data_IF_629365582748
#
_entry.id   IF_629365582748
#
_cell.length_a   1.000
_cell.length_b   1.000
_cell.length_c   1.000
_cell.angle_alpha   90.00
_cell.angle_beta   90.00
_cell.angle_gamma   90.00
#
_symmetry.space_group_name_H-M   'P 1'
#
loop_
_entity.id
_entity.type
_entity.pdbx_description
1 polymer ?
#
# COMPACT_ATOMS: atom_id res chain seq x y z
N UNK A 1 -36.29 -1.21 -80.52
CA UNK A 1 -36.90 -1.98 -82.01
C UNK A 1 -36.16 -2.87 -82.46
N UNK A 2 -36.55 -4.15 -82.49
CA UNK A 2 -35.47 -5.16 -83.34
C UNK A 2 -34.47 -5.47 -83.34
N UNK A 3 -34.59 -6.68 -82.82
CA UNK A 3 -34.56 -8.05 -83.60
C UNK A 3 -33.66 -8.66 -84.17
N UNK A 4 -32.55 -9.27 -84.02
CA UNK A 4 -32.80 -10.98 -84.46
C UNK A 4 -32.08 -11.25 -85.83
N UNK A 5 -30.94 -12.09 -85.79
CA UNK A 5 -30.70 -12.92 -86.16
C UNK A 5 -29.85 -13.70 -87.83
N UNK A 6 -29.23 -14.02 -87.17
CA UNK A 6 -28.32 -15.57 -88.13
C UNK A 6 -27.62 -15.36 -89.75
N UNK A 7 -26.44 -16.02 -89.88
CA UNK A 7 -26.13 -16.87 -90.85
C UNK A 7 -25.03 -17.54 -90.31
N UNK A 8 -24.55 -19.40 -90.18
CA UNK A 8 -23.39 -20.01 -89.96
C UNK A 8 -23.21 -20.18 -91.90
N UNK A 9 -21.74 -20.13 -92.11
CA UNK A 9 -21.35 -21.06 -93.00
C UNK A 9 -19.52 -20.44 -93.04
N UNK A 10 -18.70 -21.44 -92.84
CA UNK A 10 -18.59 -23.33 -93.11
C UNK A 10 -17.28 -23.39 -93.06
N UNK A 11 -16.87 -24.55 -92.87
CA UNK A 11 -15.17 -24.97 -92.93
C UNK A 11 -15.23 -25.18 -94.04
N UNK A 12 -13.33 -25.12 -94.32
CA UNK A 12 -12.24 -25.77 -94.72
C UNK A 12 -10.88 -25.01 -94.77
N UNK A 13 -9.72 -25.90 -95.41
CA UNK A 13 -8.42 -25.37 -94.67
C UNK A 13 -7.52 -24.92 -95.33
N UNK A 14 -6.83 -24.72 -94.60
CA UNK A 14 -5.21 -24.57 -94.53
C UNK A 14 -4.06 -24.67 -93.76
N UNK A 15 -3.28 -25.91 -94.11
CA UNK A 15 -2.51 -26.35 -93.28
C UNK A 15 -0.80 -25.99 -93.73
N UNK A 16 -0.18 -25.33 -92.39
CA UNK A 16 1.03 -25.28 -92.51
C UNK A 16 1.60 -24.10 -93.32
N UNK A 17 2.56 -23.15 -92.58
CA UNK A 17 3.71 -22.90 -92.38
C UNK A 17 4.24 -21.85 -91.85
N UNK A 18 5.03 -22.40 -91.09
CA UNK A 18 6.44 -21.24 -90.21
C UNK A 18 5.73 -20.57 -88.64
N UNK A 19 6.57 -20.76 -87.75
CA UNK A 19 6.24 -20.05 -87.02
C UNK A 19 5.78 -20.35 -85.12
N UNK A 20 7.16 -21.29 -85.06
CA UNK A 20 6.86 -22.37 -83.52
C UNK A 20 6.64 -21.03 -82.68
N UNK A 21 5.85 -20.87 -82.20
CA UNK A 21 5.60 -19.29 -81.00
C UNK A 21 5.84 -20.38 -79.87
N UNK A 22 6.70 -20.41 -78.57
CA UNK A 22 6.82 -21.01 -77.30
C UNK A 22 6.17 -20.75 -76.87
N UNK A 23 5.00 -21.60 -76.61
CA UNK A 23 4.11 -21.67 -75.79
C UNK A 23 4.31 -21.16 -74.10
N UNK A 24 4.02 -19.96 -73.63
CA UNK A 24 4.90 -19.56 -72.30
C UNK A 24 3.79 -20.18 -71.41
N UNK A 25 4.39 -21.35 -70.92
CA UNK A 25 4.12 -22.27 -69.84
C UNK A 25 3.52 -21.12 -68.99
N UNK A 26 2.23 -21.38 -68.50
CA UNK A 26 1.71 -20.55 -66.88
C UNK A 26 2.84 -20.84 -66.01
N UNK A 27 3.56 -20.10 -65.36
CA UNK A 27 4.37 -20.36 -64.73
C UNK A 27 3.26 -20.15 -63.51
N UNK A 28 3.41 -21.08 -62.79
CA UNK A 28 2.48 -21.14 -61.44
C UNK A 28 2.92 -20.06 -60.81
N UNK A 29 1.92 -19.10 -59.88
CA UNK A 29 2.33 -18.18 -59.19
C UNK A 29 3.13 -19.05 -58.19
N UNK A 30 4.17 -18.34 -57.73
CA UNK A 30 4.96 -18.88 -56.56
C UNK A 30 4.33 -19.03 -55.22
N UNK A 31 4.03 -20.36 -54.82
CA UNK A 31 3.04 -20.68 -53.65
C UNK A 31 4.06 -19.63 -52.35
N UNK A 32 3.37 -18.79 -52.13
CA UNK A 32 3.71 -17.83 -51.14
C UNK A 32 3.24 -18.69 -50.06
N UNK A 33 4.32 -19.24 -49.47
CA UNK A 33 3.87 -19.65 -47.84
C UNK A 33 3.58 -19.23 -46.66
N UNK A 34 2.03 -19.73 -46.45
CA UNK A 34 1.24 -19.12 -45.83
C UNK A 34 2.60 -18.47 -44.79
N UNK A 35 2.52 -16.99 -44.22
CA UNK A 35 3.00 -16.39 -43.44
C UNK A 35 2.79 -16.79 -42.49
N UNK A 36 3.80 -17.15 -41.05
CA UNK A 36 3.57 -17.75 -39.85
C UNK A 36 2.44 -16.76 -38.88
N UNK A 37 1.75 -17.47 -38.66
CA UNK A 37 -0.02 -16.61 -37.39
C UNK A 37 1.05 -16.03 -36.75
N UNK A 38 0.71 -14.55 -36.68
CA UNK A 38 1.70 -13.50 -35.78
C UNK A 38 0.71 -13.78 -34.27
N UNK A 39 1.94 -14.30 -33.53
CA UNK A 39 1.83 -14.72 -32.42
C UNK A 39 0.97 -13.56 -31.52
N UNK A 40 -0.10 -13.80 -31.17
CA UNK A 40 -0.83 -12.84 -30.53
C UNK A 40 -1.28 -12.50 -28.92
N UNK A 41 -0.09 -13.70 -28.19
CA UNK A 41 -0.57 -14.15 -27.05
C UNK A 41 0.18 -12.51 -26.08
N UNK A 42 1.57 -11.84 -26.31
CA UNK A 42 1.90 -10.98 -25.94
C UNK A 42 0.63 -9.67 -25.92
N UNK A 43 -0.11 -9.99 -27.10
CA UNK A 43 -0.78 -8.29 -26.59
C UNK A 43 -2.26 -8.51 -25.83
N UNK A 44 -2.58 -9.67 -25.95
CA UNK A 44 -3.58 -10.63 -25.26
C UNK A 44 -3.09 -9.86 -23.24
N UNK A 45 -1.30 -10.60 -23.36
CA UNK A 45 -0.80 -10.75 -22.14
C UNK A 45 -0.56 -8.87 -21.06
N UNK A 46 -0.59 -8.48 -22.27
CA UNK A 46 -0.70 -6.57 -22.19
C UNK A 46 -1.92 -6.44 -21.88
N UNK A 47 -2.98 -6.97 -22.52
CA UNK A 47 -4.40 -6.41 -22.21
C UNK A 47 -5.20 -6.86 -21.18
N UNK A 48 -5.05 -8.24 -20.86
CA UNK A 48 -5.39 -8.70 -19.41
C UNK A 48 -4.29 -8.14 -18.46
N UNK A 49 -3.40 -8.10 -18.11
CA UNK A 49 -2.21 -7.55 -17.21
C UNK A 49 -2.78 -6.09 -16.57
N UNK A 50 -2.88 -5.03 -17.79
CA UNK A 50 -3.15 -4.37 -17.94
C UNK A 50 -4.73 -3.56 -17.00
N UNK A 51 -5.82 -4.33 -17.60
CA UNK A 51 -7.05 -4.58 -16.83
C UNK A 51 -7.04 -4.88 -15.12
N UNK A 52 -6.04 -6.21 -15.01
CA UNK A 52 -6.45 -6.80 -13.74
C UNK A 52 -5.61 -5.46 -12.99
N UNK A 53 -4.05 -5.05 -13.41
CA UNK A 53 -3.31 -4.19 -12.72
C UNK A 53 -4.17 -2.43 -12.34
N UNK A 54 -5.33 -2.04 -13.25
CA UNK A 54 -5.81 -1.05 -13.45
C UNK A 54 -7.45 -1.23 -12.36
N UNK A 55 -7.72 -2.79 -12.74
CA UNK A 55 -8.79 -2.99 -11.93
C UNK A 55 -8.69 -3.23 -10.33
N UNK A 56 -6.89 -3.64 -10.26
CA UNK A 56 -6.75 -3.73 -9.06
C UNK A 56 -6.18 -2.95 -8.05
N UNK A 57 -5.93 -1.31 -8.65
CA UNK A 57 -5.35 -0.43 -8.31
C UNK A 57 -6.92 0.25 -7.28
N UNK A 58 -7.83 -0.01 -7.76
CA UNK A 58 -9.30 0.65 -7.63
C UNK A 58 -9.97 0.11 -6.13
N UNK A 59 -10.39 -1.51 -7.26
CA UNK A 59 -11.11 -2.25 -6.13
C UNK A 59 -10.80 -2.91 -5.09
N UNK A 60 -9.09 -2.99 -5.37
CA UNK A 60 -8.27 -3.50 -4.00
C UNK A 60 -8.13 -2.79 -3.01
N UNK A 61 -8.89 -1.57 -3.21
CA UNK A 61 -9.00 -0.55 -2.28
C UNK A 61 -7.44 -0.21 -1.64
N UNK A 62 -6.20 0.11 -2.88
CA UNK A 62 -5.07 0.50 -2.17
C UNK A 62 -5.50 2.61 -2.18
N UNK A 63 -6.56 2.65 -2.98
CA UNK A 63 -6.67 4.69 -2.95
C UNK A 63 -6.33 4.48 -1.24
N UNK A 64 -7.46 4.34 -0.52
CA UNK A 64 -8.30 4.51 1.11
C UNK A 64 -7.13 3.96 1.80
N UNK A 65 -6.44 2.78 1.64
CA UNK A 65 -5.42 2.46 2.02
C UNK A 65 -4.12 2.93 2.04
N UNK A 66 -3.39 3.56 1.21
CA UNK A 66 -2.41 4.30 1.14
C UNK A 66 -2.85 5.69 2.28
N UNK A 67 -4.10 5.99 1.47
CA UNK A 67 -4.32 7.63 2.14
C UNK A 67 -4.84 6.99 3.63
N UNK A 68 -5.12 6.16 4.12
CA UNK A 68 -5.09 5.73 5.62
C UNK A 68 -4.10 5.72 6.45
N UNK A 69 -3.00 4.93 5.42
CA UNK A 69 -1.28 4.48 6.05
C UNK A 69 -0.94 6.19 6.10
N UNK A 70 -1.31 6.94 5.05
CA UNK A 70 -0.61 8.50 5.24
C UNK A 70 -1.04 9.29 6.08
N UNK A 71 -2.44 9.38 6.30
CA UNK A 71 -3.32 10.11 7.05
C UNK A 71 -2.67 9.51 9.01
N UNK A 72 -2.30 8.17 8.90
CA UNK A 72 -1.80 7.73 10.45
C UNK A 72 -0.65 8.24 10.95
N UNK A 73 0.59 7.97 9.79
CA UNK A 73 1.90 8.23 9.59
C UNK A 73 1.87 9.78 10.08
N UNK A 74 0.89 10.80 9.34
CA UNK A 74 1.15 12.51 10.14
C UNK A 74 0.19 12.25 11.31
N UNK A 75 0.09 11.70 11.66
CA UNK A 75 -0.96 11.90 13.43
C UNK A 75 0.06 11.36 13.94
N UNK A 76 0.61 10.15 14.05
CA UNK A 76 1.76 9.44 14.73
C UNK A 76 2.68 10.30 14.99
N UNK A 77 3.43 10.81 14.12
CA UNK A 77 4.57 11.94 13.49
C UNK A 77 4.60 12.88 14.73
N UNK A 78 4.14 14.01 14.92
CA UNK A 78 4.94 14.23 16.38
C UNK A 78 4.53 13.53 17.64
N UNK A 79 4.55 12.30 17.56
CA UNK A 79 4.24 11.68 19.11
C UNK A 79 5.81 10.65 18.93
N UNK A 80 6.23 10.62 17.78
CA UNK A 80 7.16 9.56 17.55
C UNK A 80 8.66 10.16 17.29
N UNK A 81 8.49 11.51 17.93
CA UNK A 81 9.89 12.50 17.83
C UNK A 81 10.50 11.51 19.15
N UNK A 82 11.98 11.85 18.73
CA UNK A 82 12.72 11.46 19.82
C UNK A 82 12.57 12.33 21.13
N UNK A 83 12.45 13.81 21.18
CA UNK A 83 12.14 14.58 22.29
C UNK A 83 10.74 13.87 23.01
N UNK A 84 9.35 13.69 22.14
CA UNK A 84 8.11 13.44 22.52
C UNK A 84 8.26 12.11 23.50
N UNK A 85 8.64 11.41 22.74
CA UNK A 85 9.45 9.54 23.38
C UNK A 85 9.85 9.91 24.99
N UNK A 86 10.85 10.88 24.85
CA UNK A 86 11.56 10.93 25.77
C UNK A 86 10.52 11.92 27.17
N UNK A 87 10.12 12.65 26.63
CA UNK A 87 9.17 13.42 27.31
C UNK A 87 8.05 12.85 27.60
N UNK A 88 7.21 11.46 26.93
CA UNK A 88 6.76 10.57 27.51
C UNK A 88 6.75 9.51 28.22
N UNK A 89 8.50 9.44 28.51
CA UNK A 89 9.02 8.65 29.58
C UNK A 89 9.28 9.48 30.96
N UNK A 90 9.27 10.95 30.53
CA UNK A 90 9.45 11.54 32.30
C UNK A 90 7.80 11.07 32.23
N UNK A 91 6.81 11.01 31.60
CA UNK A 91 4.85 11.24 32.30
C UNK A 91 5.00 9.85 32.80
N UNK A 92 5.70 9.07 32.23
CA UNK A 92 5.45 7.59 32.37
C UNK A 92 6.04 7.54 34.17
N UNK A 93 7.15 7.54 34.03
CA UNK A 93 7.76 7.67 35.59
C UNK A 93 7.47 8.60 36.12
N UNK A 94 7.03 9.97 36.02
CA UNK A 94 5.62 10.73 37.36
C UNK A 94 4.75 9.85 37.77
N UNK A 95 4.24 9.56 36.65
CA UNK A 95 2.83 8.34 37.16
C UNK A 95 3.07 7.47 38.23
N UNK A 96 4.43 6.70 37.54
CA UNK A 96 5.07 5.36 38.13
C UNK A 96 5.72 6.08 39.94
N UNK A 97 5.95 7.01 40.02
CA UNK A 97 6.39 7.76 41.28
C UNK A 97 5.42 8.09 42.44
N UNK A 98 4.14 9.02 41.29
CA UNK A 98 3.49 9.22 42.15
C UNK A 98 2.24 8.11 42.73
N UNK A 99 2.29 6.51 41.81
CA UNK A 99 1.54 5.38 42.02
C UNK A 99 2.35 5.29 43.20
N UNK A 100 3.63 4.88 43.89
CA UNK A 100 4.52 4.16 44.41
C UNK A 100 4.03 5.25 46.06
N UNK A 101 4.28 6.24 46.07
CA UNK A 101 3.64 7.77 46.91
C UNK A 101 2.55 7.37 47.59
N UNK A 102 1.33 7.39 46.50
CA UNK A 102 0.15 7.02 46.72
C UNK A 102 -0.49 5.50 47.46
N UNK A 103 0.14 4.63 46.90
CA UNK A 103 0.42 3.38 47.41
C UNK A 103 1.17 2.97 48.84
N UNK A 104 2.08 3.88 49.28
CA UNK A 104 3.21 3.81 50.88
C UNK A 104 1.90 4.63 51.66
N UNK A 105 0.84 5.78 51.05
CA UNK A 105 -0.09 6.64 52.14
C UNK A 105 -1.06 5.76 52.24
N UNK A 106 -1.58 4.80 51.40
CA UNK A 106 -2.91 3.86 50.80
C UNK A 106 -2.38 2.79 52.29
N UNK A 107 -1.20 2.01 52.13
CA UNK A 107 -0.71 0.48 53.16
C UNK A 107 -0.63 1.42 54.64
N UNK A 108 -0.43 2.58 54.84
CA UNK A 108 -0.36 3.31 56.43
C UNK A 108 -1.76 4.30 56.48
N UNK A 109 -3.10 3.69 56.09
CA UNK A 109 -4.40 3.93 56.55
C UNK A 109 -4.63 5.37 56.04
N UNK A 110 -3.64 6.14 55.92
CA UNK A 110 -3.42 7.83 55.24
C UNK A 110 -5.07 8.25 54.71
N UNK A 111 -5.07 7.62 53.65
CA UNK A 111 -6.07 7.69 52.68
C UNK A 111 -7.43 7.58 53.10
N UNK A 112 -7.69 7.20 54.04
CA UNK A 112 -9.82 6.83 54.73
C UNK A 112 -10.74 8.07 53.71
N UNK A 113 -10.02 9.45 54.20
CA UNK A 113 -10.70 10.71 53.16
C UNK A 113 -10.61 10.46 52.27
N UNK A 114 -10.06 9.71 51.26
CA UNK A 114 -9.94 9.91 49.73
C UNK A 114 -10.19 8.62 48.95
N UNK A 115 -11.21 8.03 48.88
CA UNK A 115 -11.53 7.08 48.42
C UNK A 115 -11.23 6.85 46.67
N UNK A 116 -11.07 8.23 46.31
CA UNK A 116 -10.57 8.09 44.74
C UNK A 116 -9.43 7.85 44.74
N UNK A 117 -8.12 8.63 45.93
CA UNK A 117 -6.61 7.87 45.79
C UNK A 117 -6.42 6.83 46.23
N UNK A 118 -7.77 6.50 46.71
CA UNK A 118 -7.66 4.58 47.26
C UNK A 118 -7.53 3.96 46.17
N UNK A 119 -8.66 3.95 45.45
CA UNK A 119 -9.05 3.65 44.04
C UNK A 119 -7.70 3.77 43.13
N UNK A 120 -7.39 4.80 43.07
CA UNK A 120 -5.86 4.68 42.08
C UNK A 120 -5.16 4.13 42.77
N UNK A 121 -4.54 4.01 43.59
CA UNK A 121 -3.79 3.55 44.84
C UNK A 121 -3.62 1.61 44.35
N UNK A 122 -5.08 1.16 44.79
CA UNK A 122 -4.90 0.07 44.31
C UNK A 122 -4.48 -0.50 42.72
N UNK A 123 -4.76 0.56 41.60
CA UNK A 123 -4.60 0.42 40.54
C UNK A 123 -3.26 0.72 39.88
N UNK A 124 -2.44 1.44 40.40
CA UNK A 124 -1.53 2.44 40.20
C UNK A 124 -0.04 1.44 39.40
N UNK A 125 -0.26 0.40 40.01
CA UNK A 125 1.29 -0.72 39.29
C UNK A 125 1.03 -1.12 38.26
N UNK A 126 -1.03 -1.28 37.53
CA UNK A 126 -1.23 -1.95 36.36
C UNK A 126 -1.51 -0.53 35.34
N UNK A 127 -1.55 0.59 36.10
CA UNK A 127 -1.77 1.50 35.41
C UNK A 127 0.23 2.06 34.53
N UNK A 128 0.70 2.10 35.34
CA UNK A 128 2.21 1.90 35.02
C UNK A 128 2.44 1.29 34.07
N UNK A 129 2.11 -0.45 34.10
CA UNK A 129 2.86 -1.18 32.96
C UNK A 129 1.93 -1.29 32.01
N UNK A 130 0.85 -0.71 31.83
CA UNK A 130 -0.06 -0.13 30.51
C UNK A 130 0.76 0.93 29.83
N UNK A 131 0.79 1.84 30.87
CA UNK A 131 1.40 3.04 30.14
C UNK A 131 3.35 2.80 29.51
N UNK A 132 3.88 2.17 30.29
CA UNK A 132 5.39 1.65 30.25
C UNK A 132 4.94 0.47 28.70
N UNK A 133 4.22 -0.48 28.94
CA UNK A 133 4.01 -0.89 27.32
C UNK A 133 3.89 -0.37 26.11
N UNK A 134 2.55 0.46 26.12
CA UNK A 134 2.20 1.56 25.33
C UNK A 134 3.65 2.18 24.60
N UNK A 135 4.40 2.46 25.34
CA UNK A 135 5.93 3.81 25.36
C UNK A 135 6.71 2.70 24.33
N UNK A 136 6.91 1.15 25.23
CA UNK A 136 8.00 0.14 24.78
C UNK A 136 7.14 -0.16 23.30
N UNK A 137 6.05 -0.06 22.84
CA UNK A 137 5.65 -0.76 21.79
C UNK A 137 6.05 0.68 20.61
N UNK A 138 5.35 1.81 21.11
CA UNK A 138 6.01 2.68 20.13
C UNK A 138 7.47 3.27 20.45
N UNK A 139 8.30 3.13 21.20
CA UNK A 139 10.24 3.09 20.62
C UNK A 139 10.15 1.96 19.66
N UNK A 140 9.58 0.82 20.05
CA UNK A 140 9.95 -0.33 19.00
C UNK A 140 9.23 -0.36 17.42
N UNK A 141 8.03 0.23 17.38
CA UNK A 141 7.79 0.58 15.83
C UNK A 141 8.38 2.14 14.97
N UNK A 142 9.04 2.92 16.03
CA UNK A 142 9.75 4.04 15.42
C UNK A 142 10.99 4.00 14.33
N UNK A 143 11.79 2.78 14.16
CA UNK A 143 12.45 2.65 13.22
C UNK A 143 11.61 2.87 11.96
N UNK A 144 10.73 1.57 12.20
CA UNK A 144 9.57 0.93 11.26
C UNK A 144 8.82 2.06 10.34
N UNK A 145 8.60 2.92 11.20
CA UNK A 145 7.49 4.42 10.58
C UNK A 145 8.67 5.44 10.31
N UNK A 146 9.86 5.41 10.81
CA UNK A 146 10.77 6.12 10.58
C UNK A 146 11.52 5.56 8.86
N UNK A 147 11.01 4.27 8.44
CA UNK A 147 11.52 3.69 7.03
C UNK A 147 10.41 3.76 6.30
N UNK A 148 9.24 3.84 6.71
CA UNK A 148 8.25 4.31 5.87
C UNK A 148 8.01 5.94 4.99
N UNK A 149 7.95 6.51 6.42
CA UNK A 149 8.24 8.09 5.99
C UNK A 149 9.39 8.77 5.01
N UNK A 150 10.15 7.67 4.76
CA UNK A 150 11.32 7.91 3.82
C UNK A 150 10.21 7.43 2.73
N UNK A 151 9.71 6.56 2.26
CA UNK A 151 8.94 6.19 0.89
C UNK A 151 8.27 7.27 0.48
N UNK A 152 8.94 8.15 -1.31
CA UNK A 152 8.42 8.76 -2.10
C UNK A 152 7.14 8.34 -2.66
N UNK A 153 6.21 9.13 -2.28
CA UNK A 153 5.01 8.95 -3.28
C UNK A 153 4.07 7.69 -3.31
N UNK A 154 3.92 7.37 -1.57
CA UNK A 154 2.90 6.24 -1.17
C UNK A 154 2.08 6.23 -1.53
N UNK A 155 1.37 7.96 -1.17
CA UNK A 155 -0.16 8.31 -1.75
C UNK A 155 -0.48 8.62 -2.64
N UNK A 156 0.59 8.40 -3.86
CA UNK A 156 0.19 8.66 -5.72
C UNK A 156 0.48 6.93 -6.05
N UNK A 157 1.08 6.18 -4.98
CA UNK A 157 0.67 4.65 -5.90
C UNK A 157 -0.31 3.98 -6.26
N UNK A 158 -1.42 4.38 -6.09
CA UNK A 158 -2.44 3.91 -6.50
C UNK A 158 -3.05 4.65 -8.18
N UNK A 159 -2.92 5.63 -7.99
CA UNK A 159 -2.36 6.39 -9.20
C UNK A 159 -2.31 6.54 -10.41
N UNK A 160 -0.44 5.65 -9.86
CA UNK A 160 0.34 5.52 -10.68
C UNK A 160 0.48 3.90 -11.30
N UNK A 161 -0.50 3.35 -10.35
CA UNK A 161 -0.64 1.30 -10.95
C UNK A 161 -1.65 1.95 -11.64
N UNK A 162 -3.01 2.25 -12.07
CA UNK A 162 -3.95 2.93 -12.59
C UNK A 162 -3.00 3.30 -13.77
N UNK A 163 -2.93 4.48 -13.62
CA UNK A 163 -2.44 4.77 -15.38
C UNK A 163 -1.36 3.49 -15.89
N UNK A 164 -0.61 3.16 -15.11
CA UNK A 164 0.29 1.87 -15.81
C UNK A 164 -0.47 0.59 -16.66
N UNK A 165 -1.43 0.13 -15.87
CA UNK A 165 -2.73 -0.63 -15.82
C UNK A 165 -3.27 0.02 -17.50
N UNK A 166 -4.09 1.25 -17.19
CA UNK A 166 -4.71 1.55 -18.39
C UNK A 166 -3.75 1.48 -19.66
N UNK A 167 -2.27 2.18 -19.50
CA UNK A 167 -1.30 2.29 -20.10
C UNK A 167 -1.30 0.77 -21.38
N UNK A 168 -1.00 -0.07 -20.44
CA UNK A 168 -0.71 -1.63 -20.82
C UNK A 168 -1.91 -1.74 -21.88
N UNK A 169 -3.45 -1.51 -20.82
CA UNK A 169 -4.52 -2.12 -21.05
C UNK A 169 -4.49 -1.69 -22.99
N UNK A 170 -4.78 -0.32 -23.29
CA UNK A 170 -4.35 0.54 -24.64
C UNK A 170 -3.80 -0.14 -25.28
N UNK A 171 -1.98 -0.30 -25.29
CA UNK A 171 -0.81 -0.59 -25.98
C UNK A 171 -1.77 -2.20 -26.25
N UNK A 172 -1.68 -3.07 -25.29
CA UNK A 172 -2.51 -4.38 -25.64
C UNK A 172 -3.59 -4.25 -26.52
N UNK A 173 -4.80 -3.69 -26.74
CA UNK A 173 -6.08 -3.52 -27.84
C UNK A 173 -5.03 -2.51 -28.73
N UNK A 174 -4.06 -1.53 -28.80
CA UNK A 174 -3.34 -1.63 -30.58
C UNK A 174 -2.94 -2.70 -30.51
N UNK A 175 -2.23 -3.56 -30.45
CA UNK A 175 -1.42 -4.51 -30.81
C UNK A 175 -1.82 -5.25 -31.65
N UNK A 176 -3.17 -5.69 -30.79
CA UNK A 176 -4.70 -6.98 -31.33
C UNK A 176 -5.50 -6.18 -32.73
N UNK A 177 -5.03 -5.01 -32.68
CA UNK A 177 -6.10 -4.31 -33.31
C UNK A 177 -5.54 -3.79 -34.64
N UNK A 178 -3.97 -3.25 -34.55
CA UNK A 178 -2.98 -2.66 -35.60
C UNK A 178 -2.93 -3.46 -36.38
N UNK A 179 -3.27 -2.39 -38.54
CA UNK A 179 -2.43 -3.31 -39.04
C UNK A 179 -1.07 -2.33 -39.40
N UNK A 180 -1.10 -1.05 -39.07
CA UNK A 180 -0.17 -0.92 -39.23
C UNK A 180 1.29 -0.45 -38.71
N UNK A 181 2.44 -0.48 -39.36
CA UNK A 181 3.60 -0.79 -38.54
C UNK A 181 3.90 0.74 -37.27
N UNK A 182 3.30 1.97 -37.95
CA UNK A 182 3.37 2.91 -37.15
C UNK A 182 2.92 3.12 -35.86
N UNK A 183 1.26 2.52 -35.74
CA UNK A 183 0.47 2.00 -34.29
C UNK A 183 1.29 0.90 -34.04
N UNK A 184 1.70 -0.03 -34.10
CA UNK A 184 2.22 -1.23 -33.15
C UNK A 184 3.46 -0.57 -32.65
N UNK A 185 4.50 0.52 -33.73
CA UNK A 185 5.46 0.60 -32.62
C UNK A 185 5.31 1.78 -31.36
N UNK A 186 4.68 2.52 -31.58
CA UNK A 186 3.30 3.55 -30.58
C UNK A 186 3.14 2.66 -30.03
N UNK A 187 2.43 1.32 -29.72
CA UNK A 187 2.43 0.32 -28.95
C UNK A 187 3.65 0.03 -27.91
N UNK A 188 4.25 -0.52 -28.92
CA UNK A 188 5.23 -1.30 -28.15
C UNK A 188 6.31 0.43 -27.30
N UNK A 189 6.20 1.12 -27.85
CA UNK A 189 6.82 2.42 -27.03
C UNK A 189 6.26 2.48 -25.90
N UNK A 190 4.74 2.54 -25.51
CA UNK A 190 4.28 2.77 -24.34
C UNK A 190 4.17 1.72 -23.23
N UNK A 191 4.13 0.23 -24.07
CA UNK A 191 4.25 -0.84 -23.15
C UNK A 191 5.96 -0.59 -22.63
N UNK A 192 6.70 -0.19 -23.29
CA UNK A 192 8.02 -0.58 -22.40
C UNK A 192 8.07 0.39 -21.54
N UNK A 193 7.67 1.84 -22.11
CA UNK A 193 7.59 2.65 -21.02
C UNK A 193 7.25 2.35 -19.87
N UNK A 194 5.62 1.68 -19.64
CA UNK A 194 4.79 0.87 -18.72
C UNK A 194 6.14 -0.16 -17.71
N UNK A 195 6.69 -0.63 -18.80
CA UNK A 195 7.20 -1.78 -17.84
C UNK A 195 8.72 -1.34 -17.36
N UNK A 196 9.21 0.06 -17.55
CA UNK A 196 10.38 0.62 -16.95
C UNK A 196 9.60 1.76 -15.74
N UNK A 197 8.54 1.75 -16.01
CA UNK A 197 8.01 2.52 -14.84
C UNK A 197 7.66 1.61 -13.32
N UNK A 198 7.16 0.32 -14.03
CA UNK A 198 7.16 -0.86 -12.86
C UNK A 198 8.30 -1.43 -12.92
N UNK A 199 9.55 -0.83 -12.72
CA UNK A 199 10.60 -1.35 -12.60
C UNK A 199 11.43 -0.09 -11.85
N UNK A 200 10.85 0.72 -12.40
CA UNK A 200 11.70 1.94 -11.52
C UNK A 200 11.36 2.16 -10.34
N UNK A 201 9.94 2.13 -10.38
CA UNK A 201 9.12 2.55 -8.95
C UNK A 201 9.34 2.51 -8.00
N UNK A 202 9.35 0.91 -7.94
CA UNK A 202 9.73 -0.01 -6.54
C UNK A 202 10.80 0.74 -6.05
N UNK A 203 12.04 0.79 -6.68
CA UNK A 203 13.51 1.37 -6.10
C UNK A 203 13.42 2.98 -5.96
N UNK A 204 13.03 3.78 -6.47
CA UNK A 204 13.07 5.12 -6.78
C UNK A 204 12.33 5.71 -5.43
N UNK A 205 11.33 4.83 -5.51
CA UNK A 205 10.38 5.71 -4.34
C UNK A 205 11.05 4.84 -3.21
N UNK A 206 12.10 3.92 -3.36
CA UNK A 206 12.51 3.77 -1.41
C UNK A 206 11.44 2.14 -1.16
N UNK A 207 10.26 1.86 -1.97
CA UNK A 207 9.43 1.17 -1.76
C UNK A 207 10.16 -0.60 -1.32
N UNK A 208 10.68 -0.58 -2.27
CA UNK A 208 11.71 -1.92 -2.17
C UNK A 208 12.16 -2.17 -0.32
N UNK A 209 12.93 -1.09 -0.01
CA UNK A 209 13.91 -0.90 1.67
C UNK A 209 12.79 -1.02 2.51
N UNK A 210 11.71 -0.48 2.35
CA UNK A 210 10.67 0.03 2.81
C UNK A 210 9.42 -0.62 3.55
N UNK A 211 9.04 -1.77 2.49
CA UNK A 211 7.78 -2.62 2.29
C UNK A 211 7.68 -3.40 3.51
N UNK A 212 9.17 -4.46 4.02
CA UNK A 212 8.77 -5.14 4.95
C UNK A 212 8.36 -4.31 6.45
N UNK A 213 9.01 -2.83 6.55
CA UNK A 213 8.74 -2.24 7.60
C UNK A 213 7.20 -1.98 7.74
N UNK A 214 6.62 -1.73 6.71
CA UNK A 214 5.08 -1.72 6.49
C UNK A 214 4.06 -2.67 7.24
N UNK A 215 4.48 -4.10 6.95
CA UNK A 215 4.10 -5.04 7.83
C UNK A 215 4.17 -5.26 9.57
N UNK A 216 5.87 -4.67 9.65
CA UNK A 216 6.07 -4.77 11.01
C UNK A 216 5.43 -3.54 11.50
N UNK A 217 5.04 -2.42 10.96
CA UNK A 217 4.49 -1.45 11.74
C UNK A 217 3.08 -1.92 12.26
N UNK A 218 2.36 -2.59 10.84
CA UNK A 218 1.06 -3.60 11.50
C UNK A 218 1.16 -3.92 12.74
N UNK A 219 1.74 -4.71 12.79
CA UNK A 219 2.42 -6.07 13.49
C UNK A 219 2.63 -5.42 15.47
N UNK A 220 3.00 -4.35 15.20
CA UNK A 220 3.69 -3.80 16.52
C UNK A 220 2.19 -2.88 17.00
N UNK A 221 1.84 -2.04 16.10
CA UNK A 221 0.47 -1.17 16.42
C UNK A 221 -0.62 -1.94 16.56
N UNK A 222 -0.59 -3.58 16.35
CA UNK A 222 -1.65 -4.31 16.72
C UNK A 222 -2.50 -4.31 18.22
N UNK A 223 -0.88 -4.53 19.28
CA UNK A 223 -1.78 -4.24 20.73
C UNK A 223 -2.22 -3.11 21.12
N UNK A 224 -1.81 -1.94 20.10
CA UNK A 224 -2.58 -0.42 20.62
C UNK A 224 -3.52 -0.30 20.42
N UNK A 225 -3.98 -0.66 18.79
CA UNK A 225 -4.79 0.20 17.94
C UNK A 225 -6.16 -0.83 18.33
N UNK A 226 -6.39 -1.24 19.44
CA UNK A 226 -7.55 -1.38 19.76
C UNK A 226 -8.86 -0.84 20.46
N UNK A 227 -9.81 -0.92 20.08
CA UNK A 227 -10.68 -0.20 21.08
C UNK A 227 -10.51 -0.37 22.89
N UNK A 228 -10.35 -1.80 22.89
CA UNK A 228 -10.32 -2.05 23.91
C UNK A 228 -9.06 -1.31 24.73
N UNK A 229 -8.43 -1.06 24.27
CA UNK A 229 -6.88 -0.25 24.59
C UNK A 229 -7.39 1.14 24.65
N UNK A 230 -8.25 1.89 23.97
CA UNK A 230 -8.33 3.04 23.68
C UNK A 230 -9.59 3.18 25.41
N UNK A 231 -10.20 2.30 25.19
CA UNK A 231 -11.00 2.14 26.94
C UNK A 231 -10.08 1.91 28.21
N UNK A 232 -9.38 1.23 27.71
CA UNK A 232 -8.30 1.11 29.10
C UNK A 232 -7.51 2.10 29.84
N UNK A 233 -6.77 3.26 28.58
CA UNK A 233 -5.95 4.31 28.35
C UNK A 233 -7.34 5.20 29.12
N UNK A 234 -8.60 5.22 28.90
CA UNK A 234 -9.43 6.49 29.22
C UNK A 234 -9.50 6.33 30.51
N UNK A 235 -10.11 4.65 31.09
CA UNK A 235 -9.87 4.02 32.33
C UNK A 235 -9.00 4.74 33.53
N UNK A 236 -7.65 4.30 32.77
CA UNK A 236 -6.84 4.93 33.29
C UNK A 236 -6.43 6.70 34.01
N UNK A 237 -6.49 7.19 32.56
CA UNK A 237 -6.78 8.94 32.54
C UNK A 237 -7.56 9.00 33.70
N UNK A 238 -9.00 8.34 33.36
CA UNK A 238 -10.17 8.77 34.83
C UNK A 238 -9.86 8.77 36.21
N UNK A 239 -8.81 7.31 36.42
CA UNK A 239 -8.39 7.20 37.88
C UNK A 239 -7.55 8.24 38.59
N UNK A 240 -6.27 8.57 37.16
CA UNK A 240 -5.47 9.57 37.67
C UNK A 240 -6.03 10.67 37.87
N UNK A 241 -7.18 11.30 36.98
CA UNK A 241 -7.82 12.76 37.71
C UNK A 241 -9.00 12.80 38.48
N UNK A 242 -9.05 11.31 39.01
CA UNK A 242 -9.94 11.14 40.30
C UNK A 242 -8.94 11.21 41.89
N UNK A 243 -7.74 10.88 41.66
CA UNK A 243 -7.17 10.74 42.42
C UNK A 243 -6.64 12.59 42.76
N UNK A 244 -5.88 12.80 41.60
CA UNK A 244 -5.29 14.20 41.63
C UNK A 244 -6.17 15.63 42.13
N UNK A 245 -7.82 15.14 41.16
CA UNK A 245 -8.52 16.28 41.74
C UNK A 245 -9.20 16.20 43.02
N UNK A 246 -9.13 14.92 43.81
CA UNK A 246 -9.32 14.77 45.12
C UNK A 246 -8.15 15.50 46.29
N UNK A 247 -6.72 15.34 46.02
CA UNK A 247 -5.36 15.58 46.26
C UNK A 247 -5.87 17.47 46.53
N UNK A 248 -6.14 18.37 44.77
CA UNK A 248 -6.48 19.51 44.86
C UNK A 248 -7.03 20.00 45.31
N UNK A 249 -8.48 19.12 46.08
CA UNK A 249 -9.45 19.50 46.37
C UNK A 249 -9.02 19.90 48.43
N UNK A 250 -8.11 19.42 48.79
CA UNK A 250 -7.45 19.35 50.23
C UNK A 250 -8.09 18.16 50.91
N UNK A 251 -8.08 16.92 50.13
CA UNK A 251 -8.46 15.80 50.64
C UNK A 251 -7.09 15.24 51.67
N UNK A 252 -7.71 14.70 52.62
CA UNK A 252 -6.14 14.44 54.09
C UNK A 252 -5.26 13.57 53.52
N UNK A 253 -4.62 13.76 52.06
CA UNK A 253 -3.48 13.21 51.71
C UNK A 253 -2.28 14.05 52.11
N UNK A 254 -1.60 13.76 52.59
CA UNK A 254 -0.06 13.63 53.17
C UNK A 254 0.93 14.01 51.43
N UNK A 255 1.11 15.24 51.16
CA UNK A 255 1.43 16.02 49.95
C UNK A 255 3.11 15.89 50.20
N UNK A 256 3.30 14.79 49.93
CA UNK A 256 4.63 14.29 49.85
C UNK A 256 5.39 14.80 48.25
N UNK A 257 6.69 14.92 48.55
CA UNK A 257 7.50 15.70 47.35
C UNK A 257 6.64 15.26 46.02
N UNK A 258 7.23 13.76 45.78
CA UNK A 258 6.11 13.37 44.39
C UNK A 258 4.92 13.21 44.30
N UNK A 259 3.89 13.36 45.31
CA UNK A 259 2.41 13.91 45.16
C UNK A 259 2.73 15.39 44.62
N UNK A 260 3.66 16.12 45.39
CA UNK A 260 3.51 17.49 44.85
C UNK A 260 4.09 17.36 43.25
N UNK A 261 4.88 16.85 43.16
CA UNK A 261 5.34 17.68 41.68
C UNK A 261 4.26 16.45 41.04
N UNK A 262 3.94 15.82 40.63
CA UNK A 262 2.91 15.21 39.87
C UNK A 262 1.93 15.78 39.49
N UNK A 263 1.46 16.83 41.18
CA UNK A 263 0.22 17.69 40.83
C UNK A 263 0.36 18.74 40.07
N UNK A 264 1.39 19.14 40.35
CA UNK A 264 2.18 20.25 39.18
C UNK A 264 2.53 19.88 37.94
N UNK A 265 2.83 18.69 37.52
CA UNK A 265 3.22 18.88 36.12
C UNK A 265 2.14 17.99 35.70
N UNK A 266 0.76 17.78 36.02
CA UNK A 266 -0.79 17.15 36.07
C UNK A 266 -1.39 17.52 34.28
N UNK A 267 -1.21 19.09 34.53
CA UNK A 267 -1.35 19.58 33.42
C UNK A 267 -0.82 19.16 32.05
N UNK A 268 0.16 19.27 32.13
CA UNK A 268 1.45 18.49 31.13
C UNK A 268 0.66 17.21 30.75
N UNK A 269 1.22 16.70 31.59
CA UNK A 269 0.39 14.76 31.33
C UNK A 269 -0.18 14.05 31.00
N UNK A 270 -1.15 15.47 31.53
CA UNK A 270 -2.86 15.04 30.98
C UNK A 270 -3.16 15.77 29.73
N UNK A 271 -2.55 16.46 29.29
CA UNK A 271 -2.49 17.25 27.96
C UNK A 271 -1.97 15.68 27.39
N UNK A 272 -0.57 15.41 27.21
CA UNK A 272 0.16 14.51 26.20
C UNK A 272 -0.36 13.34 26.48
N UNK A 273 -1.32 12.91 27.50
CA UNK A 273 -1.86 11.55 27.22
C UNK A 273 -3.78 11.48 26.64
N UNK A 274 -4.09 12.71 26.37
CA UNK A 274 -5.26 13.37 25.78
C UNK A 274 -5.06 13.29 24.66
N UNK A 275 -3.97 13.88 23.66
CA UNK A 275 -3.56 14.22 22.52
C UNK A 275 -3.12 12.72 21.86
N UNK A 276 -2.33 11.92 22.51
CA UNK A 276 -2.12 10.56 22.06
C UNK A 276 -3.60 9.33 22.49
N UNK A 277 -4.31 9.39 23.19
CA UNK A 277 -5.52 8.56 23.36
C UNK A 277 -6.39 9.17 21.81
N UNK A 278 -6.16 10.61 21.89
CA UNK A 278 -6.84 11.16 20.74
C UNK A 278 -6.48 10.52 19.22
N UNK A 279 -5.26 10.45 18.91
CA UNK A 279 -4.57 9.88 18.21
C UNK A 279 -4.75 8.76 17.41
N UNK A 280 -4.51 7.95 18.42
CA UNK A 280 -5.39 6.12 18.55
C UNK A 280 -6.61 6.15 18.21
N UNK A 281 -7.77 6.89 19.19
CA UNK A 281 -8.84 6.55 18.72
C UNK A 281 -9.23 6.84 17.13
N UNK A 282 -8.83 8.23 16.28
CA UNK A 282 -9.13 8.80 15.19
C UNK A 282 -8.76 8.31 14.16
N UNK A 283 -7.57 7.43 14.63
CA UNK A 283 -7.00 6.06 13.63
C UNK A 283 -7.18 4.62 13.42
N UNK A 284 -7.73 4.47 14.15
CA UNK A 284 -8.43 2.98 14.51
C UNK A 284 -9.28 2.34 13.24
N UNK A 285 -10.06 3.48 12.76
CA UNK A 285 -10.38 3.03 11.18
C UNK A 285 -9.60 2.44 10.28
N UNK A 286 -8.68 3.40 10.08
CA UNK A 286 -7.55 3.93 9.04
C UNK A 286 -6.50 2.17 9.38
N UNK A 287 -6.29 2.19 10.84
CA UNK A 287 -5.46 1.15 10.78
C UNK A 287 -6.17 -0.51 10.74
N UNK A 288 -7.13 -0.51 10.86
CA UNK A 288 -8.00 -1.87 10.47
C UNK A 288 -8.02 -2.01 9.31
N UNK A 289 -8.46 -1.07 8.10
CA UNK A 289 -8.38 -0.99 6.91
C UNK A 289 -6.69 -1.31 6.25
N UNK A 290 -5.61 -0.62 6.90
CA UNK A 290 -4.41 -0.80 5.98
C UNK A 290 -4.13 -2.34 7.26
N UNK A 291 -4.66 -3.09 8.16
CA UNK A 291 -4.14 -4.53 8.37
C UNK A 291 -5.26 -5.56 7.77
N UNK A 292 -6.36 -5.27 7.27
CA UNK A 292 -7.03 -6.08 6.73
C UNK A 292 -7.11 -6.36 5.48
N UNK A 293 -6.42 -4.89 4.42
CA UNK A 293 -5.41 -5.17 3.30
C UNK A 293 -3.78 -5.54 3.68
N UNK A 294 -3.24 -5.81 4.36
CA UNK A 294 -2.06 -6.54 4.27
C UNK A 294 -2.26 -7.72 4.85
N UNK A 295 -3.37 -8.56 5.31
CA UNK A 295 -3.53 -9.72 5.44
C UNK A 295 -4.22 -10.18 4.12
N UNK A 296 -4.35 -9.59 3.02
CA UNK A 296 -4.77 -10.32 2.25
C UNK A 296 -4.04 -11.39 1.07
N UNK A 297 -2.99 -11.50 1.19
CA UNK A 297 -1.87 -12.04 0.78
C UNK A 297 -1.36 -12.87 2.05
N UNK A 298 -1.42 -13.87 2.11
CA UNK A 298 -0.95 -15.19 2.67
C UNK A 298 1.05 -14.89 2.84
N UNK A 299 1.83 -14.21 2.62
CA UNK A 299 3.36 -14.01 2.64
C UNK A 299 3.83 -13.35 3.77
N UNK A 300 5.24 -13.75 3.86
CA UNK A 300 5.75 -13.10 5.10
C UNK A 300 5.76 -11.56 4.77
N UNK A 301 5.20 -11.02 6.05
CA UNK A 301 4.65 -8.94 5.77
C UNK A 301 4.01 -8.72 5.38
N UNK A 302 2.94 -9.83 4.46
CA UNK A 302 1.85 -9.47 4.08
C UNK A 302 1.65 -8.75 2.53
N UNK A 303 0.65 -8.00 2.11
CA UNK A 303 -0.17 -8.09 1.10
C UNK A 303 1.10 -6.61 0.93
N UNK A 304 2.03 -5.55 1.72
CA UNK A 304 2.48 -4.53 1.41
C UNK A 304 3.68 -4.94 1.09
N UNK A 305 4.21 -5.79 1.71
CA UNK A 305 5.59 -6.75 1.61
C UNK A 305 5.73 -6.88 -0.03
N UNK A 306 4.71 -7.86 -0.37
CA UNK A 306 4.66 -8.27 -1.67
C UNK A 306 5.08 -7.12 -2.64
N UNK A 307 3.95 -6.42 -2.61
CA UNK A 307 3.95 -5.07 -3.77
C UNK A 307 4.88 -4.86 -4.28
N UNK A 308 6.37 -4.74 -4.53
CA UNK A 308 7.50 -3.85 -4.81
C UNK A 308 7.88 -5.07 -5.80
N UNK A 309 7.81 -6.57 -4.82
CA UNK A 309 8.52 -7.50 -5.69
C UNK A 309 7.01 -7.17 -7.08
N UNK A 310 5.81 -7.59 -7.24
CA UNK A 310 5.07 -7.78 -7.72
C UNK A 310 5.20 -6.71 -8.98
N UNK A 311 5.55 -5.39 -8.67
CA UNK A 311 5.71 -4.26 -9.59
C UNK A 311 6.67 -4.78 -10.52
N UNK A 312 7.67 -5.20 -9.80
CA UNK A 312 9.05 -5.82 -10.74
C UNK A 312 9.28 -6.87 -11.73
N UNK A 313 8.36 -8.14 -10.77
CA UNK A 313 7.88 -9.01 -11.76
C UNK A 313 7.35 -8.94 -12.59
N UNK A 314 5.91 -8.38 -12.47
CA UNK A 314 5.29 -7.65 -13.78
C UNK A 314 5.58 -6.73 -14.98
N UNK A 315 6.84 -5.80 -14.29
CA UNK A 315 7.44 -5.09 -15.34
C UNK A 315 8.63 -5.59 -16.31
N UNK A 316 9.09 -6.63 -15.85
CA UNK A 316 9.99 -8.22 -16.04
C UNK A 316 9.32 -8.63 -16.87
N UNK A 317 8.45 -9.10 -17.05
CA UNK A 317 7.62 -9.97 -17.77
C UNK A 317 7.19 -8.95 -18.98
N UNK A 318 6.56 -7.73 -18.77
CA UNK A 318 5.89 -7.37 -20.06
C UNK A 318 7.19 -6.62 -20.62
N UNK A 319 8.55 -6.67 -20.21
CA UNK A 319 9.63 -6.12 -21.23
C UNK A 319 9.77 -7.57 -21.87
N UNK A 320 10.02 -8.82 -21.07
CA UNK A 320 10.15 -10.35 -21.21
C UNK A 320 9.17 -10.74 -22.95
N UNK A 321 7.88 -10.29 -22.76
CA UNK A 321 6.86 -10.45 -23.55
C UNK A 321 7.21 -9.67 -24.87
N UNK A 322 7.50 -8.11 -24.64
CA UNK A 322 8.19 -7.58 -25.84
C UNK A 322 9.01 -7.59 -26.64
N UNK A 323 10.12 -8.45 -25.87
CA UNK A 323 11.79 -9.08 -26.52
C UNK A 323 11.77 -10.27 -27.24
N UNK A 324 10.38 -11.22 -27.05
CA UNK A 324 9.97 -12.50 -27.05
C UNK A 324 9.25 -11.97 -28.83
N UNK A 325 9.04 -11.11 -28.80
CA UNK A 325 8.02 -10.56 -30.11
C UNK A 325 9.51 -10.24 -31.54
N UNK A 326 10.53 -10.06 -31.08
CA UNK A 326 11.50 -9.44 -31.71
C UNK A 326 12.57 -10.50 -32.41
N UNK A 327 12.80 -11.71 -31.61
CA UNK A 327 13.82 -12.39 -32.09
C UNK A 327 13.79 -13.77 -32.85
N UNK A 328 12.76 -13.33 -33.89
CA UNK A 328 12.79 -14.06 -35.10
C UNK A 328 12.35 -13.41 -36.48
N UNK A 329 13.63 -13.11 -36.69
CA UNK A 329 14.24 -12.75 -38.39
C UNK A 329 15.28 -13.92 -38.50
N UNK A 330 14.68 -15.40 -38.67
CA UNK A 330 15.99 -16.11 -39.49
C UNK A 330 16.18 -15.09 -40.83
N UNK A 331 17.21 -15.14 -41.13
CA UNK A 331 17.92 -14.92 -42.29
C UNK A 331 18.14 -16.16 -43.54
#
# INVERSE_FOLDING_TARGET
MASHRYVQQVAAPAAALLGGVPRLRAVAPPRTAPAPAARRWPAWFLLVAGIVLALGSVAGGLPTTTAGATKMLDAFAPHLTAESLDRLDGDVDAIARFGAATRAEAAAGRLAAAPRTVQYAGRSADVEANARDLLASARAAKPDVDALARIHGLGTLPQLLLLVGVGLAVAGAVLLRARSAPARRWATAAALLCAVALVVHPLASGLVDGAGSAGRVVDRFAPIMTEQQVVRLQHDFLALVGAVGEIDRGAAVRRTPEIRAFTASWQTVSSDLASLTGAINDNLPEYRRLASANAALPVPGGTVAALPWAELVLGAAVAGALLGTRRKAPS
#
